data_IF_969237341262
#
_entry.id   IF_969237341262
#
_cell.length_a   1.000
_cell.length_b   1.000
_cell.length_c   1.000
_cell.angle_alpha   90.00
_cell.angle_beta   90.00
_cell.angle_gamma   90.00
#
_symmetry.space_group_name_H-M   'P 1'
#
loop_
_entity.id
_entity.type
_entity.pdbx_description
1 polymer ?
#
# COMPACT_ATOMS: atom_id res chain seq x y z
N UNK A 1 -21.59 -0.90 -23.93
CA UNK A 1 -22.01 0.64 -23.68
C UNK A 1 -20.97 1.52 -23.45
N UNK A 2 -20.87 2.56 -23.80
CA UNK A 2 -20.12 3.39 -23.64
C UNK A 2 -20.11 4.13 -22.31
N UNK A 3 -18.80 4.25 -21.67
CA UNK A 3 -18.45 4.55 -20.30
C UNK A 3 -19.76 5.62 -19.45
N UNK A 4 -20.07 5.40 -18.29
CA UNK A 4 -20.86 6.14 -18.02
C UNK A 4 -20.63 5.89 -16.06
N UNK A 5 -20.61 6.89 -15.39
CA UNK A 5 -20.91 6.75 -13.98
C UNK A 5 -22.00 6.25 -13.11
N UNK A 6 -21.40 4.66 -12.56
CA UNK A 6 -23.02 3.98 -11.58
C UNK A 6 -23.43 4.64 -10.67
N UNK A 7 -24.30 4.78 -10.28
CA UNK A 7 -25.43 5.25 -9.41
C UNK A 7 -26.22 3.25 -8.46
N UNK A 8 -26.83 3.41 -7.65
CA UNK A 8 -27.14 2.29 -7.45
C UNK A 8 -28.45 1.59 -8.25
N UNK A 9 -29.14 2.46 -9.23
CA UNK A 9 -30.64 2.36 -9.93
C UNK A 9 -29.52 1.08 -11.83
N UNK A 10 -28.81 2.36 -11.81
CA UNK A 10 -28.02 1.43 -13.01
C UNK A 10 -27.11 0.11 -12.40
N UNK A 11 -26.27 0.15 -11.89
CA UNK A 11 -25.54 -0.48 -11.47
C UNK A 11 -26.41 -2.22 -10.98
N UNK A 12 -27.49 -1.83 -10.34
CA UNK A 12 -28.36 -2.69 -10.52
C UNK A 12 -29.31 -3.37 -11.95
N UNK A 13 -29.08 -2.69 -12.68
CA UNK A 13 -29.73 -2.73 -14.07
C UNK A 13 -28.39 -3.81 -14.91
N UNK A 14 -27.02 -3.24 -14.76
CA UNK A 14 -25.76 -3.59 -14.94
C UNK A 14 -25.67 -5.23 -14.72
N UNK A 15 -26.06 -5.23 -13.23
CA UNK A 15 -25.82 -7.04 -12.88
C UNK A 15 -26.76 -7.46 -13.24
N UNK A 16 -27.92 -7.41 -13.47
CA UNK A 16 -29.00 -8.09 -14.36
C UNK A 16 -28.46 -8.96 -15.62
N UNK A 17 -27.59 -7.66 -16.61
CA UNK A 17 -26.90 -8.36 -17.56
C UNK A 17 -25.99 -9.24 -17.52
N UNK A 18 -25.32 -9.82 -16.31
CA UNK A 18 -23.92 -10.42 -16.00
C UNK A 18 -24.39 -11.62 -14.85
N UNK A 19 -25.19 -13.12 -15.85
CA UNK A 19 -25.71 -13.88 -15.08
C UNK A 19 -25.12 -14.90 -14.07
N UNK A 20 -23.47 -14.72 -14.06
CA UNK A 20 -22.76 -15.11 -13.25
C UNK A 20 -22.87 -14.31 -11.65
N UNK A 21 -22.59 -12.93 -12.29
CA UNK A 21 -22.77 -12.55 -11.08
C UNK A 21 -24.15 -12.43 -10.44
N UNK A 22 -25.29 -12.45 -10.88
CA UNK A 22 -26.98 -12.36 -10.16
C UNK A 22 -26.17 -13.56 -9.59
N UNK A 23 -25.98 -15.03 -10.07
CA UNK A 23 -26.28 -15.74 -9.20
C UNK A 23 -25.63 -15.88 -8.25
N UNK A 24 -24.71 -15.22 -7.58
CA UNK A 24 -23.75 -14.69 -6.44
C UNK A 24 -24.54 -14.14 -5.77
N UNK A 25 -25.46 -13.26 -6.45
CA UNK A 25 -26.50 -12.40 -5.62
C UNK A 25 -27.48 -13.54 -4.82
N UNK A 26 -28.02 -14.00 -5.74
CA UNK A 26 -29.81 -15.20 -5.73
C UNK A 26 -30.76 -14.06 -5.72
N UNK A 27 -31.80 -14.46 -5.68
CA UNK A 27 -33.44 -14.14 -5.75
C UNK A 27 -33.56 -13.07 -6.96
N UNK A 28 -33.86 -12.30 -7.16
CA UNK A 28 -34.75 -11.46 -8.50
C UNK A 28 -34.24 -9.63 -7.56
N UNK A 29 -33.68 -8.82 -8.75
CA UNK A 29 -32.97 -8.02 -9.09
C UNK A 29 -33.54 -7.12 -7.70
N UNK A 30 -34.98 -6.75 -7.21
CA UNK A 30 -35.59 -6.20 -6.33
C UNK A 30 -35.29 -6.63 -5.19
N UNK A 31 -34.72 -7.87 -4.91
CA UNK A 31 -34.12 -8.39 -3.75
C UNK A 31 -33.09 -7.99 -3.33
N UNK A 32 -32.37 -7.12 -4.00
CA UNK A 32 -30.76 -6.80 -3.45
C UNK A 32 -31.01 -5.18 -3.60
N UNK A 33 -29.91 -5.00 -1.93
CA UNK A 33 -29.89 -3.85 -1.26
C UNK A 33 -28.58 -3.59 -1.76
N UNK A 34 -28.21 -2.03 -2.47
CA UNK A 34 -27.45 -1.18 -3.11
C UNK A 34 -26.54 -0.26 -2.16
N UNK A 35 -25.51 -0.33 -1.39
CA UNK A 35 -25.41 1.18 -1.13
C UNK A 35 -23.79 1.89 -1.20
N UNK A 36 -23.90 2.72 -1.17
CA UNK A 36 -22.37 3.18 -1.80
C UNK A 36 -21.73 3.56 -0.50
N UNK A 37 -19.94 3.03 -0.25
CA UNK A 37 -19.38 3.18 0.83
C UNK A 37 -18.33 3.60 0.28
N UNK A 38 -17.87 4.65 -0.37
CA UNK A 38 -16.50 5.25 -0.93
C UNK A 38 -16.20 6.42 0.63
N UNK A 39 -15.29 5.42 1.57
CA UNK A 39 -14.34 5.76 1.85
C UNK A 39 -13.00 6.61 1.47
N UNK A 40 -12.30 6.06 0.12
CA UNK A 40 -11.02 6.15 -0.29
C UNK A 40 -11.38 7.78 -1.47
N UNK A 41 -10.09 8.11 -1.83
CA UNK A 41 -9.85 9.35 -2.33
C UNK A 41 -10.05 9.00 -3.98
N UNK A 42 -10.54 7.95 -4.44
CA UNK A 42 -10.21 8.05 -5.94
C UNK A 42 -11.29 7.38 -6.66
N UNK A 43 -12.33 6.51 -6.10
CA UNK A 43 -12.77 5.40 -6.71
C UNK A 43 -14.53 5.52 -5.93
N UNK A 44 -15.74 4.69 -7.23
CA UNK A 44 -16.73 4.90 -5.82
C UNK A 44 -16.71 3.41 -5.86
N UNK A 45 -17.04 2.64 -4.81
CA UNK A 45 -17.36 1.42 -4.04
C UNK A 45 -18.52 1.29 -3.87
N UNK A 46 -19.53 0.19 -4.07
CA UNK A 46 -21.05 -0.39 -3.68
C UNK A 46 -20.86 -1.61 -3.11
N UNK A 47 -21.79 -1.83 -1.82
CA UNK A 47 -21.80 -3.03 -1.72
C UNK A 47 -23.14 -3.65 -1.95
N UNK A 48 -23.32 -4.51 -2.86
CA UNK A 48 -24.67 -4.90 -3.22
C UNK A 48 -24.75 -6.15 -2.80
N UNK A 49 -25.91 -6.57 -1.31
CA UNK A 49 -26.29 -7.67 -1.26
C UNK A 49 -27.64 -8.63 -1.61
N UNK A 50 -27.42 -9.61 -1.72
CA UNK A 50 -28.66 -10.26 -1.92
C UNK A 50 -29.10 -11.79 -0.93
N UNK A 51 -29.51 -12.63 -1.35
CA UNK A 51 -30.37 -13.61 -0.23
C UNK A 51 -28.88 -14.27 -0.51
N UNK A 52 -28.35 -14.85 -1.22
CA UNK A 52 -27.36 -15.96 -1.46
C UNK A 52 -25.77 -15.46 -0.63
N UNK A 53 -25.28 -13.76 -1.48
CA UNK A 53 -24.67 -13.77 -1.15
C UNK A 53 -24.05 -12.01 -1.32
N UNK A 54 -23.06 -11.42 -1.08
CA UNK A 54 -22.76 -10.13 -1.60
C UNK A 54 -21.79 -9.66 -2.44
N UNK A 55 -21.57 -8.81 -3.01
CA UNK A 55 -20.66 -8.45 -4.03
C UNK A 55 -20.16 -6.90 -3.35
N UNK A 56 -18.68 -6.98 -3.25
CA UNK A 56 -18.07 -5.21 -3.70
C UNK A 56 -18.07 -4.86 -5.06
N UNK A 57 -18.66 -3.61 -5.40
CA UNK A 57 -18.57 -3.19 -6.89
C UNK A 57 -17.68 -2.05 -7.29
N UNK A 58 -16.38 -1.68 -7.48
CA UNK A 58 -15.76 -0.48 -7.78
C UNK A 58 -15.44 -0.22 -9.11
N UNK A 59 -15.71 1.10 -9.08
CA UNK A 59 -15.60 1.99 -10.37
C UNK A 59 -14.85 2.88 -10.37
N UNK A 60 -14.01 3.12 -11.77
CA UNK A 60 -12.85 4.34 -11.41
C UNK A 60 -13.94 5.27 -11.94
N UNK A 61 -13.62 6.89 -11.70
CA UNK A 61 -14.30 8.07 -11.83
C UNK A 61 -13.03 8.90 -13.15
N UNK A 62 -13.13 9.23 -13.82
CA UNK A 62 -12.52 10.00 -14.97
C UNK A 62 -11.84 11.71 -14.10
N UNK A 63 -12.03 11.43 -12.65
CA UNK A 63 -11.29 12.23 -11.58
C UNK A 63 -11.30 11.77 -10.20
N UNK A 64 -9.83 12.47 -9.53
CA UNK A 64 -10.04 12.30 -8.01
C UNK A 64 -11.73 12.68 -7.42
N UNK A 65 -12.05 11.82 -6.80
CA UNK A 65 -12.88 11.86 -5.67
C UNK A 65 -13.47 13.02 -5.19
N UNK A 66 -12.13 12.74 -4.13
CA UNK A 66 -11.66 14.04 -3.06
C UNK A 66 -11.64 15.29 -4.12
N UNK A 67 -11.27 15.45 -5.06
CA UNK A 67 -10.58 16.68 -5.78
C UNK A 67 -11.31 16.70 -7.07
N UNK A 68 -12.35 16.72 -7.47
CA UNK A 68 -12.65 16.42 -8.69
C UNK A 68 -12.65 17.06 -9.84
N UNK A 69 -11.81 18.51 -9.76
CA UNK A 69 -11.15 19.29 -10.46
C UNK A 69 -9.94 18.79 -10.98
N UNK A 70 -9.68 17.77 -10.42
CA UNK A 70 -7.95 16.91 -10.87
C UNK A 70 -8.16 15.77 -11.63
N UNK A 71 -8.47 15.79 -13.15
CA UNK A 71 -8.44 14.63 -14.02
C UNK A 71 -7.72 13.34 -13.84
N UNK A 72 -8.36 12.29 -13.50
CA UNK A 72 -7.85 11.03 -13.68
C UNK A 72 -8.40 9.90 -14.31
N UNK A 73 -7.22 9.13 -15.58
CA UNK A 73 -7.49 8.29 -15.55
C UNK A 73 -8.33 6.88 -15.47
N UNK A 74 -9.11 6.61 -16.07
CA UNK A 74 -10.35 5.22 -15.69
C UNK A 74 -9.33 4.19 -15.76
N UNK A 75 -7.98 4.56 -16.60
CA UNK A 75 -7.44 2.95 -16.66
C UNK A 75 -6.65 2.56 -14.94
N UNK A 76 -6.75 3.13 -14.33
CA UNK A 76 -5.95 2.99 -12.99
C UNK A 76 -7.02 0.90 -12.60
N UNK A 77 -8.19 0.69 -13.01
CA UNK A 77 -8.82 -0.12 -12.66
C UNK A 77 -8.92 -1.36 -13.27
N UNK A 78 -7.88 -0.87 -14.97
CA UNK A 78 -7.27 -2.23 -15.37
C UNK A 78 -6.13 -2.57 -14.35
N UNK A 79 -5.12 -1.92 -14.45
CA UNK A 79 -4.06 -2.19 -13.19
C UNK A 79 -4.45 -2.96 -12.11
N UNK A 80 -5.57 -2.19 -11.08
CA UNK A 80 -5.84 -2.99 -10.05
C UNK A 80 -6.50 -4.21 -10.16
N UNK A 81 -7.25 -4.84 -11.41
CA UNK A 81 -7.28 -5.72 -11.70
C UNK A 81 -6.33 -6.65 -12.27
N UNK A 82 -5.41 -6.22 -13.26
CA UNK A 82 -4.35 -7.21 -13.53
C UNK A 82 -3.25 -7.57 -12.26
N UNK A 83 -3.49 -6.77 -11.25
CA UNK A 83 -1.96 -6.75 -10.31
C UNK A 83 -3.42 -8.53 -9.31
N UNK A 84 -4.75 -7.92 -8.72
CA UNK A 84 -5.27 -9.08 -8.65
C UNK A 84 -5.11 -10.36 -8.92
N UNK A 85 -5.47 -10.57 -10.33
CA UNK A 85 -5.16 -11.57 -11.07
C UNK A 85 -3.57 -11.92 -11.48
N UNK A 86 -2.42 -10.96 -11.30
CA UNK A 86 -1.09 -11.37 -11.09
C UNK A 86 -0.37 -12.47 -9.94
N UNK A 87 -1.40 -12.00 -8.83
CA UNK A 87 -1.04 -12.26 -7.27
C UNK A 87 -2.02 -13.62 -6.93
N UNK A 88 -2.84 -13.73 -7.39
CA UNK A 88 -4.41 -14.45 -6.83
C UNK A 88 -3.84 -15.40 -6.09
N UNK A 89 -3.16 -16.30 -7.52
CA UNK A 89 -2.81 -17.46 -6.71
C UNK A 89 -1.92 -18.19 -5.59
N UNK A 90 -1.11 -16.59 -5.21
CA UNK A 90 -0.08 -16.53 -4.55
C UNK A 90 -0.52 -16.31 -2.63
N UNK A 91 -1.50 -14.71 -2.91
CA UNK A 91 -1.74 -14.65 -2.01
C UNK A 91 -3.28 -14.89 -1.39
N UNK A 92 -4.42 -15.56 -1.90
CA UNK A 92 -5.08 -16.18 -1.07
C UNK A 92 -5.09 -16.68 -0.59
N UNK A 93 -6.12 -16.91 0.98
CA UNK A 93 -6.99 -15.73 0.89
C UNK A 93 -6.61 -14.88 1.17
N UNK A 94 -5.87 -14.23 1.59
CA UNK A 94 -5.25 -13.14 1.83
C UNK A 94 -5.54 -11.42 0.91
N UNK A 95 -6.13 -11.74 0.05
CA UNK A 95 -7.02 -10.78 -0.59
C UNK A 95 -7.82 -10.96 -1.14
N UNK A 96 -9.04 -10.14 -1.59
CA UNK A 96 -10.30 -10.54 -2.15
C UNK A 96 -10.33 -11.06 -3.54
N UNK A 97 -11.10 -12.23 -3.63
CA UNK A 97 -11.35 -12.81 -4.97
C UNK A 97 -11.94 -11.65 -6.20
N UNK A 98 -10.89 -10.86 -7.35
CA UNK A 98 -11.74 -10.98 -8.67
C UNK A 98 -12.41 -11.68 -9.22
N UNK A 99 -13.93 -11.14 -9.24
CA UNK A 99 -14.48 -11.83 -9.76
C UNK A 99 -15.09 -11.69 -11.87
N UNK A 100 -15.24 -10.30 -11.74
CA UNK A 100 -14.79 -9.75 -12.87
C UNK A 100 -14.37 -8.16 -12.98
N UNK A 101 -13.87 -7.94 -14.52
CA UNK A 101 -13.72 -6.90 -14.78
C UNK A 101 -14.16 -5.97 -16.17
N UNK A 102 -15.18 -5.16 -15.79
CA UNK A 102 -15.61 -4.38 -17.28
C UNK A 102 -14.93 -3.73 -17.87
N UNK A 103 -13.86 -3.32 -18.69
CA UNK A 103 -13.04 -2.59 -19.39
C UNK A 103 -13.59 -1.80 -20.06
N UNK A 104 -14.70 -1.81 -20.29
CA UNK A 104 -15.53 -0.79 -21.21
C UNK A 104 -16.11 0.47 -20.14
N UNK A 105 -16.65 0.06 -18.65
CA UNK A 105 -17.06 0.42 -17.50
C UNK A 105 -16.36 0.46 -16.57
N UNK A 106 -14.95 0.49 -16.25
CA UNK A 106 -13.83 0.63 -15.38
C UNK A 106 -14.28 0.20 -14.13
N UNK A 107 -15.06 -1.52 -14.42
CA UNK A 107 -15.62 -1.34 -13.06
C UNK A 107 -14.99 -2.89 -12.80
N UNK A 108 -14.20 -3.24 -11.23
CA UNK A 108 -14.14 -4.25 -10.73
C UNK A 108 -15.09 -4.44 -10.17
N UNK A 109 -15.58 -6.62 -10.00
CA UNK A 109 -16.57 -6.66 -9.01
C UNK A 109 -15.67 -8.01 -8.18
N UNK A 110 -15.63 -8.02 -7.35
CA UNK A 110 -15.11 -8.58 -6.35
C UNK A 110 -15.63 -9.16 -5.15
N UNK A 111 -15.29 -10.16 -4.50
CA UNK A 111 -15.55 -10.72 -3.33
C UNK A 111 -15.77 -9.71 -2.32
N UNK A 112 -17.18 -9.77 -1.12
CA UNK A 112 -17.63 -8.64 -0.37
C UNK A 112 -16.92 -9.19 0.73
N UNK A 113 -15.97 -8.36 1.27
CA UNK A 113 -15.33 -8.25 2.42
C UNK A 113 -16.21 -8.30 3.75
N UNK A 114 -17.35 -7.66 3.91
CA UNK A 114 -18.27 -7.31 4.78
C UNK A 114 -17.97 -9.18 5.53
N UNK A 115 -17.60 -8.90 7.17
CA UNK A 115 -17.52 -7.35 8.26
C UNK A 115 -15.82 -7.19 8.36
N UNK A 116 -15.52 -7.08 7.27
CA UNK A 116 -14.18 -6.50 7.93
C UNK A 116 -14.32 -5.27 7.96
N UNK A 117 -13.15 -4.83 8.60
CA UNK A 117 -12.71 -3.20 8.49
C UNK A 117 -11.19 -2.67 8.69
N UNK A 118 -11.41 -1.49 7.68
CA UNK A 118 -10.21 -1.02 7.25
C UNK A 118 -9.53 -0.86 9.08
N UNK A 119 -7.95 -1.38 8.66
CA UNK A 119 -7.30 -1.09 9.73
C UNK A 119 -6.97 0.15 10.21
N UNK A 120 -6.65 0.76 9.67
CA UNK A 120 -6.17 2.29 10.24
C UNK A 120 -7.47 2.51 11.43
N UNK A 121 -8.83 2.20 11.07
CA UNK A 121 -9.87 2.95 11.60
C UNK A 121 -9.92 1.67 13.19
N UNK A 122 -9.78 0.96 12.58
CA UNK A 122 -9.46 -0.66 14.17
C UNK A 122 -8.14 0.10 14.94
N UNK A 123 -7.20 0.30 14.17
CA UNK A 123 -6.26 0.95 15.04
C UNK A 123 -6.09 2.25 15.62
N UNK A 124 -7.06 3.21 15.20
CA UNK A 124 -7.67 4.74 15.95
C UNK A 124 -8.73 4.23 16.66
N UNK A 125 -9.49 3.33 16.59
CA UNK A 125 -10.37 2.80 17.48
C UNK A 125 -10.06 2.04 18.78
N UNK A 126 -8.82 1.60 18.88
CA UNK A 126 -8.03 0.63 19.63
C UNK A 126 -8.67 -0.78 19.54
N UNK A 127 -9.43 -1.12 18.84
CA UNK A 127 -9.93 -2.33 18.21
C UNK A 127 -9.11 -3.77 17.46
N UNK A 128 -7.81 -3.31 16.70
CA UNK A 128 -7.06 -3.99 16.41
C UNK A 128 -6.67 -4.95 17.20
N UNK A 129 -6.69 -6.02 16.73
CA UNK A 129 -5.77 -7.45 17.92
C UNK A 129 -4.63 -7.67 17.49
N UNK A 130 -3.27 -8.19 18.39
CA UNK A 130 -2.13 -8.17 18.07
C UNK A 130 -2.15 -9.32 16.71
N UNK A 131 -0.92 -9.01 16.00
CA UNK A 131 -0.76 -10.39 14.96
C UNK A 131 -0.80 -10.00 13.49
N UNK A 132 -1.33 -9.64 13.07
CA UNK A 132 -2.10 -8.62 11.64
C UNK A 132 -1.01 -8.55 10.76
N UNK A 133 0.10 -7.59 11.71
CA UNK A 133 1.18 -7.73 10.40
C UNK A 133 1.58 -9.00 10.06
N UNK A 134 2.23 -10.19 11.12
CA UNK A 134 2.31 -11.87 10.51
C UNK A 134 1.97 -11.86 9.58
N UNK A 135 0.32 -12.18 9.38
CA UNK A 135 -0.32 -12.22 7.81
C UNK A 135 0.14 -11.11 6.94
N UNK A 136 0.17 -9.87 6.70
CA UNK A 136 0.74 -9.12 6.11
C UNK A 136 2.57 -9.18 5.56
N UNK A 137 3.39 -9.15 6.32
CA UNK A 137 4.36 -10.01 5.99
C UNK A 137 4.76 -11.63 4.96
N UNK A 138 3.48 -12.29 5.31
CA UNK A 138 3.69 -13.79 4.74
C UNK A 138 2.46 -12.90 3.15
N UNK A 139 1.97 -12.41 2.96
CA UNK A 139 1.36 -11.49 2.11
C UNK A 139 2.02 -10.80 1.39
N UNK A 140 3.33 -9.96 1.89
CA UNK A 140 4.18 -9.17 0.82
C UNK A 140 5.23 -10.20 0.38
N UNK A 141 5.97 -11.09 1.32
CA UNK A 141 6.21 -12.66 0.77
C UNK A 141 6.20 -13.57 -0.37
N UNK A 142 5.12 -13.62 -0.57
CA UNK A 142 4.35 -14.38 -1.43
C UNK A 142 3.99 -13.67 -2.60
N UNK A 143 3.31 -12.62 -2.52
CA UNK A 143 3.66 -11.21 -3.94
C UNK A 143 4.80 -11.50 -4.32
N UNK A 144 5.42 -10.76 -3.71
CA UNK A 144 7.42 -11.00 -3.64
C UNK A 144 7.65 -12.24 -4.82
N UNK A 145 7.69 -13.35 -4.22
CA UNK A 145 7.83 -14.91 -4.36
C UNK A 145 6.58 -15.15 -6.09
N UNK A 146 5.65 -14.96 -6.39
CA UNK A 146 5.26 -14.84 -7.38
C UNK A 146 5.45 -14.14 -8.53
N UNK A 147 5.96 -13.01 -8.45
CA UNK A 147 6.32 -12.10 -9.25
C UNK A 147 8.05 -11.27 -9.37
N UNK A 148 8.98 -12.27 -8.82
CA UNK A 148 10.37 -11.78 -9.11
C UNK A 148 11.00 -12.50 -9.87
N UNK A 149 11.95 -11.69 -10.32
CA UNK A 149 13.11 -12.49 -11.08
C UNK A 149 14.29 -13.72 -10.62
N UNK A 150 13.68 -13.89 -9.07
CA UNK A 150 14.30 -14.79 -8.60
C UNK A 150 13.79 -16.25 -8.37
N UNK A 151 12.43 -16.04 -8.63
CA UNK A 151 11.87 -16.97 -8.35
C UNK A 151 10.80 -17.74 -9.82
N UNK A 152 10.52 -16.21 -10.71
CA UNK A 152 10.18 -16.65 -12.26
C UNK A 152 11.33 -16.50 -12.88
N UNK A 153 10.90 -16.79 -14.40
CA UNK A 153 12.24 -16.85 -15.49
C UNK A 153 11.79 -15.46 -15.64
N UNK A 154 12.69 -14.77 -17.15
CA UNK A 154 13.03 -13.01 -16.97
C UNK A 154 11.46 -13.28 -18.07
N UNK A 155 11.33 -14.00 -18.90
CA UNK A 155 10.03 -13.70 -20.22
C UNK A 155 8.97 -13.51 -18.68
N UNK A 156 8.42 -14.18 -17.82
CA UNK A 156 7.60 -13.91 -16.92
C UNK A 156 7.78 -12.33 -16.39
N UNK A 157 8.65 -12.18 -15.93
CA UNK A 157 8.92 -10.65 -15.33
C UNK A 157 8.76 -9.53 -16.52
N UNK A 158 9.41 -9.56 -17.49
CA UNK A 158 9.10 -8.89 -18.46
C UNK A 158 7.89 -8.42 -19.00
N UNK A 159 7.11 -9.93 -19.30
CA UNK A 159 5.74 -9.70 -19.71
C UNK A 159 4.95 -8.70 -18.55
N UNK A 160 5.37 -8.89 -17.00
CA UNK A 160 4.46 -8.03 -16.19
C UNK A 160 4.94 -6.67 -16.38
N UNK A 161 6.24 -6.26 -16.43
CA UNK A 161 6.74 -5.31 -16.73
C UNK A 161 6.22 -4.36 -17.97
N UNK A 162 5.91 -5.18 -18.97
CA UNK A 162 5.09 -4.33 -20.10
C UNK A 162 3.89 -4.19 -19.81
N UNK A 163 3.22 -5.46 -18.98
CA UNK A 163 1.63 -4.96 -18.47
C UNK A 163 1.47 -3.77 -17.40
N UNK A 164 2.49 -3.29 -16.92
CA UNK A 164 2.14 -2.17 -15.40
C UNK A 164 3.24 -1.14 -16.46
N UNK A 165 3.74 -1.05 -17.15
CA UNK A 165 4.52 0.09 -17.49
C UNK A 165 3.57 1.34 -18.32
N UNK A 166 2.36 0.54 -18.43
CA UNK A 166 1.56 2.07 -18.66
C UNK A 166 1.00 2.42 -17.45
N UNK A 167 0.83 2.28 -16.25
CA UNK A 167 0.39 2.56 -14.78
C UNK A 167 1.03 4.31 -14.54
N UNK A 168 1.22 4.73 -15.77
CA UNK A 168 2.40 6.20 -15.57
C UNK A 168 1.42 7.34 -14.79
N UNK A 169 0.49 7.11 -14.95
CA UNK A 169 -0.53 8.78 -13.96
C UNK A 169 -0.50 8.08 -12.62
N UNK A 170 -1.17 6.83 -12.21
CA UNK A 170 -0.90 6.78 -10.54
C UNK A 170 0.87 6.83 -10.09
N UNK A 171 1.66 6.43 -11.25
CA UNK A 171 3.37 6.24 -10.98
C UNK A 171 3.57 8.16 -10.78
N UNK A 172 3.03 8.91 -11.46
CA UNK A 172 3.58 10.03 -11.45
C UNK A 172 2.71 10.46 -9.81
N UNK A 173 1.20 9.92 -9.53
CA UNK A 173 0.71 10.40 -8.38
C UNK A 173 2.06 10.70 -7.32
N UNK A 174 2.35 8.86 -7.49
CA UNK A 174 3.34 8.74 -6.42
C UNK A 174 5.02 9.37 -6.30
N UNK A 175 5.52 9.77 -7.66
CA UNK A 175 6.85 10.23 -7.88
C UNK A 175 6.45 11.58 -7.61
N UNK A 176 5.44 12.58 -7.33
CA UNK A 176 5.10 13.84 -7.00
C UNK A 176 4.64 13.91 -5.25
N UNK A 177 3.73 13.02 -4.79
CA UNK A 177 2.94 13.21 -3.61
C UNK A 177 4.03 12.43 -2.43
N UNK A 178 5.10 11.40 -3.04
CA UNK A 178 5.78 10.97 -2.04
C UNK A 178 7.08 11.23 -2.09
N UNK A 179 7.60 10.91 -3.19
CA UNK A 179 9.02 11.58 -3.36
C UNK A 179 9.93 12.79 -4.13
N UNK A 180 8.77 13.83 -3.96
CA UNK A 180 9.12 15.63 -4.92
C UNK A 180 8.17 16.28 -3.40
N UNK A 181 6.90 16.52 -4.30
CA UNK A 181 6.33 17.95 -3.18
C UNK A 181 6.63 17.87 -1.56
N UNK A 182 6.96 17.10 -0.66
CA UNK A 182 6.80 17.30 0.55
C UNK A 182 8.23 17.78 0.64
N UNK A 183 9.23 17.74 -0.02
CA UNK A 183 10.49 18.62 0.10
C UNK A 183 11.18 19.82 -0.86
N UNK A 184 9.86 20.24 -1.37
CA UNK A 184 9.99 21.45 -1.68
C UNK A 184 8.90 22.45 -1.38
N UNK A 185 8.89 23.99 -1.65
CA UNK A 185 7.49 25.07 -1.94
C UNK A 185 7.13 24.09 -2.98
N UNK A 186 5.40 24.01 -2.49
CA UNK A 186 4.78 23.19 -3.87
C UNK A 186 3.16 23.61 -3.50
N UNK A 187 2.44 24.25 -4.35
CA UNK A 187 1.01 24.52 -4.03
C UNK A 187 -0.20 23.22 -3.47
N UNK A 188 0.38 22.04 -3.93
CA UNK A 188 0.02 21.07 -3.48
C UNK A 188 -0.62 21.10 -2.40
N UNK A 189 0.72 21.11 -1.47
CA UNK A 189 0.92 20.96 0.04
C UNK A 189 -0.21 21.76 0.92
N UNK A 190 -0.60 21.06 1.76
CA UNK A 190 -1.29 22.27 2.96
C UNK A 190 -0.03 22.95 3.28
N UNK A 191 -0.92 24.23 3.75
CA UNK A 191 0.22 25.63 4.54
C UNK A 191 0.58 24.87 6.02
N UNK A 192 1.92 24.78 6.20
CA UNK A 192 2.08 24.27 7.48
C UNK A 192 1.54 24.75 8.91
N UNK A 193 1.15 24.25 9.38
CA UNK A 193 0.65 24.91 10.64
C UNK A 193 1.84 25.79 11.50
N UNK A 194 1.66 27.39 11.63
CA UNK A 194 2.84 28.17 12.25
C UNK A 194 3.69 27.53 12.87
N UNK A 195 3.08 26.62 14.30
CA UNK A 195 4.07 25.70 15.58
C UNK A 195 5.30 25.18 14.08
N UNK A 196 5.28 24.34 13.13
CA UNK A 196 5.73 23.36 12.30
C UNK A 196 6.33 24.23 11.31
N UNK A 197 6.16 25.28 10.98
CA UNK A 197 6.71 26.10 9.86
C UNK A 197 8.29 26.15 9.80
N UNK A 198 8.96 26.30 11.32
CA UNK A 198 10.48 26.23 11.47
C UNK A 198 10.72 24.58 10.29
N UNK A 199 10.39 23.68 11.41
CA UNK A 199 10.71 22.62 11.15
C UNK A 199 10.32 22.22 9.25
N UNK A 200 9.63 22.05 8.92
CA UNK A 200 9.35 22.29 7.67
C UNK A 200 10.23 22.91 6.37
N UNK A 201 10.53 24.72 6.87
CA UNK A 201 11.48 25.15 5.89
C UNK A 201 12.75 24.57 6.15
N UNK A 202 13.17 24.36 7.23
CA UNK A 202 14.39 23.64 7.64
C UNK A 202 14.64 22.22 6.80
N UNK A 203 13.29 21.71 6.45
CA UNK A 203 13.33 20.39 5.93
C UNK A 203 13.28 20.30 4.57
N UNK A 204 13.04 21.46 3.37
CA UNK A 204 13.00 21.88 2.28
C UNK A 204 14.14 22.71 1.51
N UNK A 205 14.95 22.74 3.18
CA UNK A 205 16.39 23.27 2.94
C UNK A 205 17.23 22.64 2.78
N UNK A 206 17.06 20.96 3.56
CA UNK A 206 18.01 20.33 3.65
C UNK A 206 18.84 19.33 2.68
N UNK A 207 19.73 19.74 2.00
CA UNK A 207 20.86 19.34 1.01
C UNK A 207 21.38 17.98 1.25
N UNK A 208 21.26 17.50 2.16
CA UNK A 208 21.62 16.46 2.29
C UNK A 208 21.04 15.68 2.29
N UNK A 209 19.14 15.99 2.79
CA UNK A 209 18.13 15.10 2.96
C UNK A 209 17.70 14.80 1.35
N UNK A 210 17.78 16.19 0.81
CA UNK A 210 17.75 16.27 -0.77
C UNK A 210 18.18 15.29 -1.44
N UNK A 211 19.61 15.15 -1.40
CA UNK A 211 20.05 13.89 -1.84
C UNK A 211 20.04 12.50 -1.58
N UNK A 212 19.44 12.42 -0.31
CA UNK A 212 19.34 10.84 -0.01
C UNK A 212 17.96 10.45 -0.67
N UNK A 213 17.17 11.53 -0.66
CA UNK A 213 15.87 11.61 -1.25
C UNK A 213 16.05 11.33 -2.63
N UNK A 214 17.13 11.81 -3.54
CA UNK A 214 17.29 11.78 -5.18
C UNK A 214 17.90 10.07 -5.41
N UNK A 215 18.26 9.73 -4.54
CA UNK A 215 19.18 8.60 -4.31
C UNK A 215 17.62 7.30 -3.95
N UNK A 216 16.61 7.75 -3.23
CA UNK A 216 15.07 6.63 -3.05
C UNK A 216 14.36 6.93 -4.81
N UNK A 217 15.01 8.01 -5.10
CA UNK A 217 14.14 8.75 -6.44
C UNK A 217 14.64 7.63 -7.36
N UNK A 218 15.77 7.62 -7.36
CA UNK A 218 16.38 6.53 -8.26
C UNK A 218 16.17 5.00 -8.14
N UNK A 219 15.98 4.83 -7.27
CA UNK A 219 15.57 3.59 -6.36
C UNK A 219 14.56 3.11 -7.06
N UNK A 220 13.38 3.80 -6.56
CA UNK A 220 12.06 3.62 -7.52
C UNK A 220 11.92 3.18 -8.55
N UNK A 221 12.47 4.54 -9.93
CA UNK A 221 12.32 4.51 -10.88
C UNK A 221 13.08 3.53 -11.72
N UNK A 222 13.95 2.84 -10.94
CA UNK A 222 14.73 1.66 -12.26
C UNK A 222 14.67 0.63 -11.08
N UNK A 223 14.87 0.30 -9.82
CA UNK A 223 14.69 -1.02 -9.68
C UNK A 223 13.41 -1.98 -9.53
N UNK A 224 13.56 -3.14 -10.36
CA UNK A 224 12.31 -3.61 -10.63
C UNK A 224 13.24 -4.97 -10.23
N UNK A 225 12.32 -5.45 -8.73
CA UNK A 225 12.40 -6.42 -7.80
C UNK A 225 11.68 -7.26 -7.73
N UNK A 226 10.40 -6.87 -8.26
CA UNK A 226 8.91 -7.45 -7.89
C UNK A 226 7.54 -6.88 -8.13
N UNK A 227 6.76 -7.15 -8.35
CA UNK A 227 4.95 -6.25 -8.70
C UNK A 227 4.70 -6.11 -7.33
N UNK A 228 5.17 -4.81 -6.94
CA UNK A 228 4.41 -3.97 -5.57
C UNK A 228 2.54 -3.84 -5.65
N UNK A 229 2.01 -3.92 -4.63
CA UNK A 229 0.94 -3.16 -4.33
C UNK A 229 1.13 -1.80 -4.56
N UNK A 230 1.98 -0.83 -4.27
CA UNK A 230 2.53 0.37 -5.21
C UNK A 230 1.62 1.54 -4.06
N UNK A 231 0.50 1.16 -3.41
CA UNK A 231 -0.01 2.00 -2.29
C UNK A 231 -0.36 1.27 -0.63
N UNK A 232 0.55 0.17 -0.40
CA UNK A 232 0.67 -0.62 1.10
C UNK A 232 0.31 -0.02 2.19
N UNK A 233 -0.74 0.73 2.83
CA UNK A 233 -0.28 1.53 3.84
C UNK A 233 -1.96 0.76 5.10
N UNK A 234 -1.96 1.30 6.00
CA UNK A 234 -3.25 0.24 6.97
C UNK A 234 -4.63 0.82 6.71
N UNK A 235 -4.58 1.85 5.41
CA UNK A 235 -5.86 2.03 5.04
C UNK A 235 -6.07 1.30 3.77
N UNK A 236 -5.09 0.46 3.38
CA UNK A 236 -5.35 -0.71 2.39
C UNK A 236 -4.96 -1.82 2.88
N UNK A 237 -5.38 -2.39 3.97
CA UNK A 237 -5.81 -3.12 4.89
C UNK A 237 -7.29 -3.48 5.72
N UNK A 238 -7.84 -4.61 5.60
CA UNK A 238 -8.93 -4.52 5.74
C UNK A 238 -8.93 -5.84 6.90
N UNK A 239 -9.36 -5.91 8.03
CA UNK A 239 -9.64 -7.01 8.88
C UNK A 239 -10.53 -7.74 9.30
N UNK A 240 -10.78 -8.66 10.20
CA UNK A 240 -12.08 -9.30 10.68
C UNK A 240 -11.43 -10.53 11.93
N UNK A 241 -11.02 -9.79 12.94
CA UNK A 241 -10.72 -10.90 13.98
C UNK A 241 -9.13 -11.15 13.53
N UNK A 242 -9.02 -12.51 13.07
CA UNK A 242 -7.43 -12.66 12.95
C UNK A 242 -7.73 -12.73 11.35
N UNK A 243 -8.53 -12.55 10.74
CA UNK A 243 -8.82 -12.60 8.98
C UNK A 243 -8.39 -11.05 8.06
N UNK A 244 -6.95 -11.23 7.93
CA UNK A 244 -6.41 -9.92 7.16
C UNK A 244 -6.16 -10.12 5.96
N UNK A 245 -7.12 -9.00 5.07
CA UNK A 245 -7.28 -8.86 3.62
C UNK A 245 -6.67 -7.78 3.25
N UNK A 246 -5.50 -7.93 2.26
CA UNK A 246 -5.45 -6.35 1.50
C UNK A 246 -6.11 -6.12 0.15
N UNK A 247 -6.41 -5.32 0.08
CA UNK A 247 -7.41 -4.17 -1.18
C UNK A 247 -6.38 -3.04 -1.68
N UNK A 248 -7.01 -2.75 -3.01
CA UNK A 248 -6.82 -1.39 -3.43
C UNK A 248 -4.85 -1.67 -4.25
N UNK A 249 -4.77 -2.26 -5.06
CA UNK A 249 -3.44 -2.67 -5.37
C UNK A 249 -3.48 -1.97 -6.91
N UNK A 250 -4.16 -0.48 -6.93
CA UNK A 250 -4.37 0.02 -8.20
C UNK A 250 -2.96 0.97 -8.32
N UNK A 251 -2.06 1.25 -7.67
CA UNK A 251 -0.62 1.30 -7.63
C UNK A 251 0.14 0.42 -8.24
N UNK A 252 -0.59 -0.40 -8.41
CA UNK A 252 0.50 -2.00 -8.55
C UNK A 252 1.61 -0.95 -9.78
N UNK A 253 2.85 -1.75 -9.55
CA UNK A 253 4.11 -1.32 -10.46
C UNK A 253 5.45 -2.24 -10.15
N UNK A 254 6.17 -2.61 -11.54
CA UNK A 254 7.12 -3.26 -10.80
C UNK A 254 8.46 -2.21 -10.59
N UNK A 255 8.87 -2.43 -9.24
CA UNK A 255 9.33 -1.49 -8.42
C UNK A 255 10.31 -2.43 -6.91
N UNK A 256 10.60 -1.70 -6.07
CA UNK A 256 12.08 -2.20 -5.41
C UNK A 256 10.90 -2.80 -3.95
N UNK A 257 11.17 -3.76 -4.05
CA UNK A 257 10.21 -4.28 -2.44
C UNK A 257 10.09 -3.71 -0.92
N UNK A 258 11.03 -3.01 -0.90
CA UNK A 258 11.39 -2.20 0.06
C UNK A 258 10.39 -0.89 0.26
N UNK A 259 9.65 -0.27 -1.20
CA UNK A 259 8.99 0.71 -1.01
C UNK A 259 7.51 0.07 -0.17
N UNK A 260 6.75 -0.78 -0.63
CA UNK A 260 5.64 -1.67 -0.23
C UNK A 260 5.95 -1.77 1.59
N UNK A 261 7.04 -2.51 1.86
CA UNK A 261 7.57 -2.36 2.85
C UNK A 261 7.78 -1.39 3.91
N UNK A 262 8.13 -0.30 3.40
CA UNK A 262 8.38 1.26 4.18
C UNK A 262 7.12 2.05 4.08
N UNK A 263 6.10 1.83 2.93
CA UNK A 263 4.85 2.35 3.41
C UNK A 263 4.02 2.05 4.43
N UNK A 264 4.20 0.26 4.61
CA UNK A 264 3.56 -0.19 5.53
C UNK A 264 3.77 0.55 6.72
N UNK A 265 5.22 0.06 7.28
CA UNK A 265 6.29 0.69 8.32
C UNK A 265 5.89 2.04 8.47
N UNK A 266 5.79 2.86 7.70
CA UNK A 266 5.48 4.36 8.18
C UNK A 266 4.23 4.54 8.62
N UNK A 267 3.41 3.89 8.16
CA UNK A 267 1.97 4.74 8.60
C UNK A 267 1.74 3.59 9.99
N UNK A 268 2.60 2.36 10.18
CA UNK A 268 2.85 1.98 12.00
C UNK A 268 3.48 2.69 12.76
N UNK A 269 4.47 3.30 12.48
CA UNK A 269 5.01 4.39 13.17
C UNK A 269 4.43 5.87 13.40
N UNK A 270 3.77 6.11 12.38
CA UNK A 270 2.91 7.47 12.21
C UNK A 270 2.05 7.51 13.49
N UNK A 271 0.70 6.25 13.70
CA UNK A 271 0.78 5.72 14.62
C UNK A 271 1.12 5.59 16.00
N UNK A 272 1.95 5.41 16.34
CA UNK A 272 2.97 5.26 17.57
C UNK A 272 3.69 7.29 17.70
N UNK A 273 3.51 7.67 16.77
CA UNK A 273 3.62 8.78 17.13
C UNK A 273 2.68 9.78 17.06
N UNK A 274 1.41 9.59 17.13
CA UNK A 274 0.06 9.93 17.48
C UNK A 274 -0.42 9.11 18.46
N UNK A 275 -0.16 8.06 18.90
CA UNK A 275 -0.23 7.29 19.88
C UNK A 275 0.94 7.02 20.96
N UNK A 276 1.57 7.60 21.55
CA UNK A 276 3.23 7.55 22.67
C UNK A 276 2.32 6.28 23.37
N UNK A 277 1.41 5.97 23.91
CA UNK A 277 1.44 4.98 24.53
C UNK A 277 1.50 3.43 24.02
N UNK A 278 1.29 3.41 23.03
CA UNK A 278 1.00 2.39 21.84
C UNK A 278 2.70 1.68 21.56
N UNK A 279 3.96 2.35 21.38
CA UNK A 279 4.70 2.58 20.84
C UNK A 279 5.26 0.96 20.74
N UNK A 280 4.70 0.11 21.89
CA UNK A 280 5.50 -1.26 22.21
C UNK A 280 4.45 -1.60 21.37
N UNK A 281 3.16 -1.29 21.57
CA UNK A 281 2.51 -2.62 20.80
C UNK A 281 2.94 -2.62 18.87
N UNK A 282 2.62 -1.10 18.75
CA UNK A 282 3.44 -0.87 17.15
C UNK A 282 4.54 -1.48 16.85
N UNK A 283 5.95 -1.20 18.16
CA UNK A 283 7.22 -2.27 17.85
C UNK A 283 6.96 -3.65 17.94
N UNK A 284 6.00 -4.61 18.19
CA UNK A 284 5.73 -5.87 18.25
C UNK A 284 4.94 -6.46 16.81
N UNK A 285 4.50 -5.45 16.04
CA UNK A 285 3.55 -5.41 15.01
C UNK A 285 4.56 -5.62 13.48
N UNK A 286 6.07 -4.29 14.12
CA UNK A 286 6.85 -4.09 12.95
C UNK A 286 7.76 -5.42 12.93
N UNK A 287 7.73 -5.61 14.39
CA UNK A 287 8.80 -7.09 14.43
C UNK A 287 7.78 -8.40 13.94
N UNK A 288 6.93 -8.17 13.78
CA UNK A 288 5.85 -9.48 13.67
C UNK A 288 6.02 -9.30 11.90
N UNK A 289 5.77 -8.24 11.47
CA UNK A 289 5.51 -7.74 9.77
C UNK A 289 6.95 -8.67 9.31
N UNK A 290 8.39 -8.28 9.92
CA UNK A 290 10.02 -8.50 9.39
C UNK A 290 9.89 -9.54 9.35
N UNK A 291 9.38 -10.19 10.60
CA UNK A 291 10.16 -11.71 10.56
C UNK A 291 9.09 -12.44 10.19
N UNK A 292 7.81 -12.18 9.88
CA UNK A 292 7.13 -13.37 9.06
C UNK A 292 7.51 -13.22 7.21
N UNK A 293 7.50 -11.76 7.17
CA UNK A 293 8.00 -11.59 6.16
C UNK A 293 9.06 -12.25 5.58
N UNK A 294 10.74 -12.57 6.13
CA UNK A 294 11.36 -12.55 5.97
C UNK A 294 11.83 -14.10 5.92
N UNK A 295 11.13 -14.98 6.97
CA UNK A 295 10.71 -16.22 7.15
C UNK A 295 10.16 -17.12 6.05
N UNK A 296 9.07 -16.50 5.75
CA UNK A 296 8.18 -17.02 4.44
C UNK A 296 9.12 -16.99 2.93
N UNK A 297 9.83 -15.54 3.09
CA UNK A 297 10.56 -15.54 1.76
C UNK A 297 11.68 -16.39 1.47
N UNK A 298 12.65 -16.46 2.86
CA UNK A 298 13.60 -17.84 2.93
C UNK A 298 12.81 -18.99 2.75
N UNK A 299 11.94 -19.23 3.33
CA UNK A 299 11.32 -20.85 3.05
C UNK A 299 10.62 -21.02 1.22
N UNK A 300 10.68 -19.84 0.68
CA UNK A 300 9.52 -20.08 -0.62
C UNK A 300 10.95 -20.10 -1.98
N UNK A 301 12.12 -18.90 -1.05
CA UNK A 301 13.46 -19.23 -2.28
C UNK A 301 14.17 -19.75 -1.75
N UNK A 302 14.23 -20.97 -0.47
CA UNK A 302 14.91 -22.21 -0.81
C UNK A 302 15.15 -22.97 -2.16
N UNK A 303 14.14 -23.40 -2.75
CA UNK A 303 14.52 -23.77 -3.82
C UNK A 303 13.97 -22.37 -5.18
N UNK A 304 15.18 -22.71 -6.35
CA UNK A 304 15.24 -21.96 -7.52
C UNK A 304 13.82 -22.17 -8.41
N UNK A 305 14.09 -21.21 -9.32
CA UNK A 305 12.83 -20.85 -10.35
C UNK A 305 12.72 -20.14 -11.22
N UNK A 306 13.52 -18.55 -11.37
CA UNK A 306 14.10 -17.43 -11.84
C UNK A 306 15.43 -17.76 -12.47
N UNK A 307 15.73 -17.28 -13.31
CA UNK A 307 17.42 -16.79 -13.29
C UNK A 307 18.44 -15.78 -13.07
N UNK A 308 17.79 -15.18 -11.49
CA UNK A 308 18.88 -14.67 -10.44
C UNK A 308 19.21 -15.82 -9.88
N UNK A 309 20.46 -15.49 -9.75
CA UNK A 309 21.17 -16.59 -9.02
C UNK A 309 21.51 -18.48 -9.15
N UNK A 310 21.24 -18.07 -11.09
CA UNK A 310 20.43 -19.68 -11.27
C UNK A 310 21.79 -20.52 -10.89
N UNK A 311 23.40 -19.80 -11.24
CA UNK A 311 24.27 -20.55 -10.90
C UNK A 311 25.20 -20.38 -9.82
N UNK A 312 24.53 -20.41 -8.64
CA UNK A 312 24.80 -20.44 -6.96
C UNK A 312 24.61 -21.70 -6.48
N UNK A 313 25.18 -22.39 -5.46
CA UNK A 313 24.97 -23.61 -4.64
C UNK A 313 24.42 -23.10 -3.39
N UNK A 314 23.59 -24.26 -3.03
CA UNK A 314 23.03 -23.96 -1.53
C UNK A 314 23.69 -22.76 -0.45
N UNK A 315 25.06 -23.07 -0.61
CA UNK A 315 25.75 -22.01 0.48
C UNK A 315 25.69 -20.49 -0.17
N UNK A 316 26.47 -20.31 -0.90
CA UNK A 316 26.22 -19.03 -2.00
C UNK A 316 24.90 -18.59 -1.84
N UNK A 317 23.55 -19.51 -2.36
CA UNK A 317 22.46 -19.38 -2.37
C UNK A 317 21.86 -18.29 -1.15
N UNK A 318 22.30 -18.85 0.09
CA UNK A 318 21.65 -18.51 1.24
C UNK A 318 22.47 -16.95 1.66
N UNK A 319 23.56 -16.72 0.94
CA UNK A 319 24.27 -15.54 1.43
C UNK A 319 23.86 -14.30 0.46
N UNK A 320 23.58 -14.92 -0.69
CA UNK A 320 22.89 -14.15 -1.37
C UNK A 320 21.41 -13.47 -1.03
N UNK A 321 20.63 -14.38 -0.33
CA UNK A 321 19.75 -14.08 -0.18
C UNK A 321 19.10 -13.06 1.28
N UNK A 322 20.69 -13.56 2.25
CA UNK A 322 20.91 -12.52 3.50
C UNK A 322 21.42 -11.03 2.80
N UNK A 323 22.05 -11.00 1.66
CA UNK A 323 22.18 -9.90 1.29
C UNK A 323 21.24 -9.04 0.43
N UNK A 324 20.34 -9.66 -0.59
CA UNK A 324 18.68 -9.14 -1.03
C UNK A 324 17.98 -8.47 0.18
N UNK A 325 17.98 -9.75 1.58
CA UNK A 325 17.37 -9.13 2.60
C UNK A 325 17.66 -8.03 3.11
N UNK A 326 18.57 -7.86 3.27
CA UNK A 326 19.42 -6.51 4.00
C UNK A 326 18.92 -5.46 3.19
N UNK A 327 19.49 -5.67 1.92
CA UNK A 327 19.14 -4.23 0.94
C UNK A 327 17.50 -4.10 0.45
N UNK A 328 16.89 -5.09 1.10
CA UNK A 328 15.39 -4.76 0.95
C UNK A 328 14.93 -3.78 2.46
N UNK A 329 15.74 -4.08 3.37
CA UNK A 329 15.33 -3.52 4.50
C UNK A 329 16.02 -2.17 4.70
N UNK A 330 16.97 -1.54 4.02
CA UNK A 330 17.49 -0.74 3.73
C UNK A 330 16.68 0.34 2.77
N UNK A 331 16.20 -0.34 2.16
CA UNK A 331 14.96 0.53 1.43
C UNK A 331 13.85 0.54 1.82
N UNK A 332 13.18 -0.26 2.80
CA UNK A 332 12.58 -0.18 3.74
C UNK A 332 12.50 1.39 4.42
N UNK A 333 13.82 1.12 4.96
CA UNK A 333 13.92 2.53 5.52
C UNK A 333 13.90 3.73 5.22
N UNK A 334 14.60 3.81 4.37
CA UNK A 334 14.30 5.05 2.80
C UNK A 334 12.90 5.61 2.54
N UNK A 335 11.90 4.65 2.50
CA UNK A 335 10.81 4.67 1.70
C UNK A 335 9.90 5.31 3.05
N UNK A 336 10.25 4.02 4.30
CA UNK A 336 9.32 4.62 5.79
C UNK A 336 9.29 5.94 6.13
N UNK A 337 10.66 6.39 5.88
CA UNK A 337 10.75 8.13 6.09
C UNK A 337 10.02 9.00 5.50
N UNK A 338 10.07 8.28 3.95
CA UNK A 338 9.47 9.10 2.74
C UNK A 338 8.20 9.18 3.43
N UNK A 339 7.42 8.31 3.55
CA UNK A 339 5.99 8.14 3.77
C UNK A 339 5.54 8.91 5.32
N UNK A 340 6.30 8.51 6.53
CA UNK A 340 5.98 9.06 7.60
C UNK A 340 6.34 11.04 7.10
N UNK A 341 7.20 11.36 6.38
CA UNK A 341 6.83 13.14 5.79
C UNK A 341 5.41 13.45 5.25
N UNK A 342 5.33 13.05 4.16
CA UNK A 342 4.66 13.21 3.26
C UNK A 342 3.21 12.81 3.90
N UNK A 343 2.73 11.62 4.51
CA UNK A 343 1.94 12.02 5.23
C UNK A 343 1.41 12.72 6.20
N UNK A 344 2.68 13.46 6.71
CA UNK A 344 2.79 14.99 7.81
C UNK A 344 2.72 16.19 6.83
N UNK A 345 3.09 16.41 6.27
CA UNK A 345 3.29 17.91 5.68
C UNK A 345 2.86 17.77 3.49
N UNK A 346 2.54 17.03 3.37
CA UNK A 346 2.04 16.44 2.00
C UNK A 346 0.63 16.68 1.90
N UNK A 347 0.19 16.47 0.30
CA UNK A 347 -1.03 16.88 0.15
C UNK A 347 -2.03 15.73 1.31
N UNK A 348 -1.78 14.10 1.12
CA UNK A 348 -2.76 13.50 1.21
C UNK A 348 -2.17 13.08 3.20
N UNK A 349 -2.48 13.89 3.66
CA UNK A 349 -2.36 13.64 5.47
C UNK A 349 -3.53 12.11 5.98
N UNK A 350 -2.58 11.68 7.29
CA UNK A 350 -2.76 10.37 8.04
C UNK A 350 -4.31 11.05 8.93
N UNK A 351 -5.19 10.15 9.41
CA UNK A 351 -5.97 10.36 10.55
C UNK A 351 -5.85 9.98 11.48
N UNK A 352 -4.62 9.10 11.79
CA UNK A 352 -3.93 9.05 12.94
C UNK A 352 -3.68 10.20 14.23
N UNK A 353 -3.33 11.49 13.19
CA UNK A 353 -3.15 12.35 14.54
C UNK A 353 -4.80 13.16 15.16
N UNK A 354 -5.75 12.46 14.51
CA UNK A 354 -6.61 12.88 15.53
C UNK A 354 -7.42 12.25 16.90
N UNK A 355 -5.50 11.33 17.20
CA UNK A 355 -5.77 10.33 18.15
C UNK A 355 -5.27 11.27 19.48
N UNK A 356 -4.77 12.52 18.50
CA UNK A 356 -3.76 13.65 19.66
C UNK A 356 -5.25 14.74 20.84
N UNK A 357 -4.82 14.84 21.86
CA UNK A 357 -5.78 15.14 22.55
C UNK A 357 -5.98 16.79 22.92
N UNK A 358 -4.65 17.08 22.12
CA UNK A 358 -4.64 18.63 22.45
C UNK A 358 -4.08 19.14 20.75
N UNK A 359 -4.04 20.30 20.20
CA UNK A 359 -3.54 21.22 19.24
C UNK A 359 -1.75 21.00 19.33
N UNK A 360 -1.44 21.37 20.57
CA UNK A 360 -0.13 20.95 21.33
C UNK A 360 0.26 19.29 20.64
N UNK A 361 -0.23 18.44 21.70
CA UNK A 361 0.42 16.98 21.74
C UNK A 361 0.14 16.50 19.91
N UNK A 362 -0.85 17.30 19.12
CA UNK A 362 -0.73 17.22 17.60
C UNK A 362 0.72 17.30 16.82
N UNK A 363 0.77 18.57 17.23
CA UNK A 363 1.89 19.33 16.95
C UNK A 363 3.55 18.55 17.08
N UNK A 364 3.36 18.41 18.32
CA UNK A 364 4.50 17.37 19.14
C UNK A 364 4.55 15.92 18.31
N UNK A 365 3.99 15.04 17.96
CA UNK A 365 3.18 14.46 17.16
C UNK A 365 4.09 14.07 15.94
N UNK A 366 3.49 15.45 15.13
CA UNK A 366 3.39 15.53 13.89
C UNK A 366 5.38 16.14 13.58
N UNK A 367 5.93 16.93 14.50
CA UNK A 367 7.47 16.87 15.06
C UNK A 367 8.35 15.90 14.62
N UNK A 368 7.63 15.08 15.77
CA UNK A 368 8.49 13.75 15.81
C UNK A 368 8.07 12.87 14.55
N UNK A 369 7.20 13.12 13.62
CA UNK A 369 7.24 12.38 12.49
C UNK A 369 8.33 12.83 11.09
N UNK A 370 8.45 13.88 11.40
CA UNK A 370 9.27 14.38 10.37
C UNK A 370 10.45 14.28 10.76
N UNK A 371 11.15 14.71 12.21
CA UNK A 371 12.09 14.24 12.71
C UNK A 371 12.84 12.66 12.35
N UNK A 372 11.85 12.23 12.75
CA UNK A 372 12.46 10.39 12.37
C UNK A 372 12.12 10.01 10.97
N UNK A 373 11.27 10.74 10.20
CA UNK A 373 11.38 10.57 8.53
C UNK A 373 12.38 10.59 8.19
N UNK A 374 13.64 12.22 8.63
CA UNK A 374 14.36 12.32 8.21
C UNK A 374 15.79 11.48 8.78
N UNK A 375 15.76 11.06 9.66
CA UNK A 375 16.87 10.24 10.38
C UNK A 375 16.64 9.01 9.62
N UNK A 376 15.28 8.40 9.24
CA UNK A 376 15.56 7.15 8.62
C UNK A 376 16.17 7.64 7.41
N UNK A 377 15.36 8.41 6.38
CA UNK A 377 16.00 8.55 4.98
C UNK A 377 17.41 8.98 5.26
N UNK A 378 17.80 10.11 6.03
CA UNK A 378 19.92 9.87 6.18
C UNK A 378 20.30 8.73 6.49
N UNK A 379 19.99 8.12 7.02
CA UNK A 379 20.81 6.60 7.78
C UNK A 379 20.11 5.37 6.98
N UNK A 380 19.53 5.06 5.61
CA UNK A 380 18.48 3.92 4.88
C UNK A 380 19.92 3.18 4.71
N UNK A 381 21.18 3.74 4.33
CA UNK A 381 22.14 2.86 3.77
C UNK A 381 22.67 1.93 5.24
N UNK A 382 22.72 2.55 6.35
CA UNK A 382 23.74 2.16 6.98
C UNK A 382 23.15 1.28 8.16
N UNK A 383 21.68 1.19 7.78
CA UNK A 383 20.61 -0.20 8.52
C UNK A 383 21.56 -1.32 7.66
N UNK A 384 21.93 -2.38 8.92
CA UNK A 384 22.03 -3.63 8.59
C UNK A 384 21.20 -5.00 9.31
N UNK A 385 20.50 -4.79 10.20
CA UNK A 385 19.80 -5.47 10.86
C UNK A 385 18.18 -4.78 11.42
N UNK A 386 17.12 -5.17 11.83
CA UNK A 386 16.00 -5.39 12.14
C UNK A 386 16.17 -3.87 13.54
N UNK A 387 17.06 -4.63 14.69
CA UNK A 387 17.61 -3.73 15.38
C UNK A 387 18.34 -1.86 15.12
N UNK A 388 18.64 -2.11 13.92
CA UNK A 388 19.14 -0.52 13.44
C UNK A 388 17.96 -0.22 13.11
N UNK A 389 17.13 -0.75 12.50
CA UNK A 389 15.69 0.06 12.11
C UNK A 389 14.61 0.54 13.32
N UNK A 390 14.28 -0.39 14.29
CA UNK A 390 13.71 -0.28 15.14
C UNK A 390 14.41 1.43 16.14
N UNK A 391 15.42 1.18 16.49
CA UNK A 391 16.48 2.29 16.44
C UNK A 391 16.59 3.81 15.88
N UNK A 392 16.35 3.54 14.81
CA UNK A 392 15.95 4.74 14.48
C UNK A 392 14.99 4.94 14.28
N UNK A 393 13.67 4.48 14.41
CA UNK A 393 11.52 4.50 14.85
C UNK A 393 11.59 5.54 16.11
N UNK A 394 12.84 5.01 16.98
CA UNK A 394 12.80 5.52 18.17
C UNK A 394 11.23 4.80 18.98
N UNK A 395 10.86 3.89 18.87
CA UNK A 395 10.03 3.40 19.61
C UNK A 395 11.07 2.63 20.71
N UNK A 396 10.15 2.97 22.02
CA UNK A 396 10.64 2.83 23.33
C UNK A 396 10.25 0.83 23.72
#
# INVERSE_FOLDING_TARGET
>A
MPYFTLDTSSLRHWLTEHADLASRLGGNPADWTIREVSDGNLNTVFIVAGPDGQLCCKQALPHVRVAPEWPMPLQRALYEARYMRATADAVRPAAPELYFYDDEMFLLVMECLTPHEVLRSALIRDDAQPGFSASIGKYVARSVHATSWISRPFEVGSKLLEEFSGNTALTRITVDLILTDPFRPCSRNPEPEAALLPDVTALQENKPLHRAVGVLQDRFLTARQALLHGDLHTGSIMLHRDDVRVIDGEFATMGPIGFDCGLYLGNLALHACAAPHKQGFIKTEIIAFWRSFTNELRALLKTGGGDVWALSDGTQREELLENFLTSILQDTAGFCGLEMIRRTIGFAQVADYTLCPTPENRTQARRKALQTGQRLILNAASVQTLSDLLALLTLA
#
